data_IF_305104568398
#
_entry.id   IF_305104568398
#
_cell.length_a   1.000
_cell.length_b   1.000
_cell.length_c   1.000
_cell.angle_alpha   90.00
_cell.angle_beta   90.00
_cell.angle_gamma   90.00
#
_symmetry.space_group_name_H-M   'P 1'
#
loop_
_entity.id
_entity.type
_entity.pdbx_description
1 polymer ?
#
# COMPACT_ATOMS: atom_id res chain seq x y z
N UNK A 1 15.36 15.15 54.65
CA UNK A 1 15.52 13.98 54.75
C UNK A 1 14.54 13.10 53.42
N UNK A 2 15.41 12.63 51.96
CA UNK A 2 14.87 12.28 50.54
C UNK A 2 14.49 10.87 50.92
N UNK A 3 12.93 11.02 50.62
CA UNK A 3 12.78 9.19 49.55
C UNK A 3 11.82 9.36 48.42
N UNK A 4 11.87 9.39 47.13
CA UNK A 4 12.10 8.55 46.49
C UNK A 4 10.66 7.87 45.87
N UNK A 5 10.29 8.31 44.80
CA UNK A 5 9.95 7.48 43.02
C UNK A 5 9.03 6.17 43.82
N UNK A 6 7.91 6.37 43.21
CA UNK A 6 7.50 5.55 42.10
C UNK A 6 6.08 5.59 41.46
N UNK A 7 6.47 5.69 39.88
CA UNK A 7 4.59 5.89 39.15
C UNK A 7 4.55 4.38 38.95
N UNK A 8 3.27 4.25 39.12
CA UNK A 8 2.51 3.37 39.28
C UNK A 8 1.61 3.59 37.63
N UNK A 9 2.24 3.11 36.98
CA UNK A 9 1.36 3.10 35.67
C UNK A 9 0.49 2.14 35.28
N UNK A 10 -0.26 2.00 35.09
CA UNK A 10 -1.89 1.05 35.31
C UNK A 10 -2.48 1.66 33.92
N UNK A 11 -2.08 -0.11 33.71
CA UNK A 11 -2.13 -0.55 32.04
C UNK A 11 -3.96 -0.56 31.70
N UNK A 12 -4.30 0.20 30.14
CA UNK A 12 -5.00 0.55 28.83
C UNK A 12 -5.08 -1.23 28.36
N UNK A 13 -5.92 -1.72 28.41
CA UNK A 13 -5.99 -3.00 27.67
C UNK A 13 -7.32 -1.97 26.43
N UNK A 14 -6.50 -1.92 25.65
CA UNK A 14 -6.98 -2.18 24.08
C UNK A 14 -7.79 -2.91 23.47
N UNK A 15 -8.85 -3.20 23.92
CA UNK A 15 -10.36 -4.21 23.39
C UNK A 15 -9.45 -4.25 21.49
N UNK A 16 -8.71 -5.00 21.48
CA UNK A 16 -8.79 -5.49 20.09
C UNK A 16 -10.12 -5.55 19.15
N UNK A 17 -10.80 -4.58 18.94
CA UNK A 17 -12.13 -4.21 17.77
C UNK A 17 -11.54 -5.37 16.42
N UNK A 18 -11.68 -6.62 16.08
CA UNK A 18 -11.10 -7.45 15.27
C UNK A 18 -12.15 -6.67 13.93
N UNK A 19 -11.67 -5.24 13.68
CA UNK A 19 -12.47 -5.12 12.41
C UNK A 19 -12.36 -6.73 11.24
N UNK A 20 -13.78 -7.14 11.20
CA UNK A 20 -14.06 -7.94 9.99
C UNK A 20 -13.53 -7.34 9.22
N UNK A 21 -12.64 -7.46 8.38
CA UNK A 21 -12.40 -6.68 6.74
C UNK A 21 -13.25 -8.07 5.73
N UNK A 22 -13.97 -7.73 5.00
CA UNK A 22 -14.22 -8.75 4.38
C UNK A 22 -13.08 -9.18 3.57
N UNK A 23 -12.53 -10.47 3.33
CA UNK A 23 -11.60 -11.12 2.70
C UNK A 23 -12.22 -10.99 1.67
N UNK A 24 -12.29 -10.11 0.30
CA UNK A 24 -12.70 -9.98 -0.45
C UNK A 24 -11.49 -11.11 -1.62
N UNK A 25 -12.96 -12.00 -2.00
CA UNK A 25 -12.21 -13.31 -2.85
C UNK A 25 -11.00 -13.07 -3.11
N UNK A 26 -10.23 -13.71 -3.36
CA UNK A 26 -8.83 -14.34 -4.55
C UNK A 26 -9.15 -14.73 -5.25
N UNK A 27 -9.97 -13.82 -6.14
CA UNK A 27 -9.86 -14.05 -7.68
C UNK A 27 -8.65 -14.11 -8.38
N UNK A 28 -8.93 -15.78 -8.72
CA UNK A 28 -7.55 -16.31 -9.40
C UNK A 28 -7.56 -15.20 -10.53
N UNK A 29 -6.25 -14.25 -10.43
CA UNK A 29 -5.91 -13.25 -11.34
C UNK A 29 -5.67 -13.85 -12.77
N UNK A 30 -5.71 -12.85 -13.26
CA UNK A 30 -5.23 -13.20 -14.98
C UNK A 30 -3.40 -13.66 -14.77
N UNK A 31 -3.34 -14.40 -16.06
CA UNK A 31 -1.53 -14.26 -15.88
C UNK A 31 -1.03 -13.49 -16.44
N UNK A 32 -1.61 -12.22 -16.78
CA UNK A 32 -1.45 -10.90 -17.27
C UNK A 32 -1.51 -10.07 -15.95
N UNK A 33 -2.37 -10.03 -15.16
CA UNK A 33 -2.35 -9.52 -14.17
C UNK A 33 -1.60 -10.12 -12.38
N UNK A 34 -0.88 -11.63 -12.89
CA UNK A 34 0.23 -11.62 -12.09
C UNK A 34 1.49 -10.74 -12.45
N UNK A 35 1.16 -11.14 -13.65
CA UNK A 35 2.70 -10.32 -14.12
C UNK A 35 3.02 -8.98 -14.28
N UNK A 36 1.85 -8.17 -14.13
CA UNK A 36 1.64 -6.89 -13.88
C UNK A 36 2.07 -5.96 -12.54
N UNK A 37 1.35 -6.76 -11.53
CA UNK A 37 1.59 -6.64 -10.36
C UNK A 37 3.07 -7.13 -9.81
N UNK A 38 3.35 -8.37 -10.64
CA UNK A 38 4.86 -8.59 -10.52
C UNK A 38 6.15 -7.39 -10.91
N UNK A 39 5.62 -6.78 -11.98
CA UNK A 39 6.31 -5.71 -12.92
C UNK A 39 6.62 -4.41 -11.79
N UNK A 40 5.00 -4.17 -11.16
CA UNK A 40 4.86 -3.18 -9.95
C UNK A 40 5.57 -3.38 -8.82
N UNK A 41 5.44 -4.17 -8.34
CA UNK A 41 6.83 -4.98 -7.25
C UNK A 41 7.97 -4.80 -7.51
N UNK A 42 8.51 -5.60 -8.86
CA UNK A 42 10.07 -4.69 -9.09
C UNK A 42 10.06 -3.72 -8.99
N UNK A 43 9.61 -2.77 -9.88
CA UNK A 43 9.84 -1.46 -9.72
C UNK A 43 9.85 -0.68 -8.40
N UNK A 44 9.00 -1.03 -7.69
CA UNK A 44 9.04 -0.08 -6.15
C UNK A 44 10.18 -0.89 -5.65
N UNK A 45 11.14 -1.89 -5.74
CA UNK A 45 12.02 -2.81 -5.04
C UNK A 45 13.31 -2.38 -5.21
N UNK A 46 12.88 -1.99 -6.96
CA UNK A 46 14.12 -1.24 -7.70
C UNK A 46 14.22 0.11 -7.26
N UNK A 47 13.30 0.70 -6.88
CA UNK A 47 13.53 1.94 -5.94
C UNK A 47 13.90 1.84 -4.91
N UNK A 48 13.44 0.79 -3.88
CA UNK A 48 13.62 0.71 -2.66
C UNK A 48 15.34 0.50 -2.49
N UNK A 49 16.25 -0.75 -3.25
CA UNK A 49 17.43 -0.40 -3.66
C UNK A 49 18.55 0.52 -4.16
N UNK A 50 17.41 1.61 -4.42
CA UNK A 50 18.24 3.04 -4.57
C UNK A 50 17.79 3.72 -4.19
N UNK A 51 17.33 3.55 -3.20
CA UNK A 51 17.03 5.02 -2.11
C UNK A 51 16.68 4.53 -0.53
N UNK A 52 16.94 3.40 -0.21
CA UNK A 52 16.47 2.53 1.24
C UNK A 52 16.56 1.15 1.32
N UNK A 53 18.03 0.59 1.82
CA UNK A 53 18.03 -0.94 2.03
C UNK A 53 17.11 -1.70 2.72
N UNK A 54 16.55 -0.81 3.47
CA UNK A 54 15.89 -1.54 5.05
C UNK A 54 14.11 -1.40 4.58
N UNK A 55 13.50 -0.58 4.01
CA UNK A 55 12.11 -0.73 4.41
C UNK A 55 11.31 0.08 2.64
N UNK A 56 10.16 -0.13 2.32
CA UNK A 56 9.64 0.67 1.46
C UNK A 56 9.28 2.47 1.54
N UNK A 57 10.38 2.97 1.11
CA UNK A 57 10.67 4.31 1.27
C UNK A 57 9.37 5.19 1.89
N UNK A 58 9.53 5.89 3.18
CA UNK A 58 8.56 6.52 3.53
C UNK A 58 7.61 7.46 2.97
N UNK A 59 8.41 8.06 1.58
CA UNK A 59 8.04 8.80 0.44
C UNK A 59 6.84 8.13 0.23
N UNK A 60 7.17 6.83 -0.65
CA UNK A 60 6.34 5.95 -1.25
C UNK A 60 4.82 5.52 -0.47
N UNK A 61 4.87 5.56 0.89
CA UNK A 61 3.67 5.41 1.89
C UNK A 61 2.91 6.50 2.01
N UNK A 62 3.87 7.66 1.94
CA UNK A 62 3.33 9.05 2.16
C UNK A 62 2.18 9.58 0.86
N UNK A 63 3.36 8.84 -0.09
CA UNK A 63 2.26 9.26 -1.22
C UNK A 63 0.88 8.57 -1.63
N UNK A 64 0.84 7.42 -1.28
CA UNK A 64 -0.04 6.86 -1.23
C UNK A 64 -1.11 6.81 -0.34
N UNK A 65 -0.67 7.25 1.04
CA UNK A 65 -1.66 7.73 1.84
C UNK A 65 -2.10 9.70 0.95
N UNK A 66 -1.60 10.20 0.52
CA UNK A 66 -2.03 11.50 -0.13
C UNK A 66 -2.81 11.28 -1.23
N UNK A 67 -2.23 9.98 -2.00
CA UNK A 67 -3.21 9.83 -3.14
C UNK A 67 -4.44 9.07 -2.82
N UNK A 68 -4.46 8.69 -1.44
CA UNK A 68 -5.34 7.87 -1.14
C UNK A 68 -6.39 8.93 -1.08
N UNK A 69 -7.71 8.85 -1.66
CA UNK A 69 -8.97 9.70 -1.27
C UNK A 69 -9.37 9.93 0.43
N UNK A 70 -10.78 10.59 0.94
CA UNK A 70 -11.14 10.22 2.14
C UNK A 70 -11.44 9.26 2.76
N UNK A 71 -11.47 8.08 1.99
CA UNK A 71 -12.04 7.05 2.56
C UNK A 71 -10.51 5.65 2.15
N UNK A 72 -9.78 5.86 2.39
CA UNK A 72 -8.22 5.16 2.20
C UNK A 72 -8.01 4.19 1.01
N UNK A 73 -8.78 4.45 -0.03
CA UNK A 73 -8.56 4.13 -1.51
C UNK A 73 -8.09 4.84 -2.46
N UNK A 74 -6.95 3.78 -2.67
CA UNK A 74 -6.51 4.35 -3.93
C UNK A 74 -6.78 4.06 -5.78
N UNK A 75 -6.81 4.98 -6.51
CA UNK A 75 -7.35 4.65 -7.83
C UNK A 75 -6.10 5.00 -8.81
N UNK A 76 -6.61 4.21 -9.88
CA UNK A 76 -5.22 4.21 -11.00
C UNK A 76 -5.06 5.47 -11.00
N UNK A 77 -5.50 6.41 -11.55
CA UNK A 77 -4.99 7.98 -11.39
C UNK A 77 -3.50 8.33 -10.10
N UNK A 78 -4.33 8.10 -9.06
CA UNK A 78 -3.40 8.22 -7.73
C UNK A 78 -1.71 7.39 -7.96
N UNK A 79 -1.95 6.26 -8.49
CA UNK A 79 -1.00 4.90 -8.61
C UNK A 79 0.06 5.73 -9.38
N UNK A 80 -0.91 6.08 -10.82
CA UNK A 80 0.43 6.63 -11.85
C UNK A 80 1.03 8.12 -11.22
N UNK A 81 0.30 8.84 -10.41
CA UNK A 81 0.93 9.83 -9.58
C UNK A 81 1.95 9.69 -8.81
N UNK A 82 1.85 8.49 -8.05
CA UNK A 82 2.74 7.73 -6.91
C UNK A 82 4.19 7.60 -7.99
N UNK A 83 3.82 6.60 -8.91
CA UNK A 83 5.02 6.37 -9.82
C UNK A 83 6.07 7.32 -10.71
N UNK A 84 5.10 8.31 -11.43
CA UNK A 84 6.04 9.63 -11.54
C UNK A 84 6.61 10.29 -10.80
N UNK A 85 6.52 10.49 -8.90
CA UNK A 85 6.82 10.60 -8.35
C UNK A 85 8.11 10.51 -8.09
N UNK A 86 8.34 8.73 -7.88
CA UNK A 86 9.42 8.49 -7.71
C UNK A 86 10.16 7.94 -9.12
N UNK A 87 10.36 8.63 -10.15
CA UNK A 87 10.63 8.67 -11.57
C UNK A 87 10.68 7.45 -12.09
N UNK A 88 9.76 6.40 -12.19
CA UNK A 88 9.71 5.10 -12.75
C UNK A 88 8.36 4.67 -13.87
N UNK A 89 8.20 5.83 -14.39
CA UNK A 89 6.63 6.27 -15.36
C UNK A 89 7.43 5.01 -16.77
N UNK A 90 8.42 4.61 -16.53
CA UNK A 90 8.85 4.07 -18.16
C UNK A 90 9.22 2.67 -17.55
N UNK A 91 8.58 2.06 -16.37
CA UNK A 91 8.63 0.74 -16.30
C UNK A 91 7.61 0.10 -16.24
N UNK A 92 6.50 0.44 -16.08
CA UNK A 92 5.12 0.12 -15.67
C UNK A 92 4.00 0.68 -16.85
N UNK A 93 3.19 0.11 -17.49
CA UNK A 93 2.50 0.68 -18.99
C UNK A 93 1.34 0.85 -18.12
N UNK A 94 0.48 2.06 -18.01
CA UNK A 94 -0.73 2.50 -18.09
C UNK A 94 -2.06 1.19 -18.33
N UNK A 95 -1.67 -0.01 -19.53
CA UNK A 95 -2.59 -1.26 -19.28
C UNK A 95 -1.82 -2.08 -17.97
N UNK A 96 -1.35 -2.03 -17.72
CA UNK A 96 -0.53 -2.53 -16.50
C UNK A 96 -1.20 -2.69 -15.41
N UNK A 97 -1.03 -1.27 -15.20
CA UNK A 97 -1.51 -0.46 -14.10
C UNK A 97 -3.79 -0.80 -14.57
N UNK A 98 -4.18 -0.83 -15.19
CA UNK A 98 -5.47 -0.67 -15.40
C UNK A 98 -5.79 -2.20 -15.59
N UNK A 99 -4.94 -3.31 -15.78
CA UNK A 99 -4.90 -4.76 -15.53
C UNK A 99 -5.19 -4.97 -13.98
N UNK A 100 -4.23 -4.52 -13.22
CA UNK A 100 -4.09 -4.51 -11.33
C UNK A 100 -5.39 -3.95 -11.15
N UNK A 101 -5.92 -2.37 -11.56
CA UNK A 101 -7.08 -2.23 -11.32
C UNK A 101 -8.28 -2.74 -11.36
N UNK A 102 -8.21 -3.35 -12.26
CA UNK A 102 -9.65 -4.11 -13.09
C UNK A 102 -9.81 -5.24 -12.25
N UNK A 103 -8.76 -5.81 -12.04
CA UNK A 103 -8.55 -7.57 -11.00
C UNK A 103 -8.65 -7.26 -9.64
N UNK A 104 -8.09 -6.18 -9.00
CA UNK A 104 -7.74 -5.96 -7.44
C UNK A 104 -8.92 -4.75 -6.97
N UNK A 105 -9.49 -3.84 -7.79
CA UNK A 105 -10.10 -3.10 -7.61
C UNK A 105 -11.72 -3.37 -7.56
N UNK A 106 -12.24 -4.65 -8.23
CA UNK A 106 -13.61 -4.81 -8.20
C UNK A 106 -14.19 -3.93 -9.29
N UNK A 107 -15.37 -3.34 -8.58
CA UNK A 107 -16.63 -2.75 -9.64
C UNK A 107 -15.94 -1.10 -9.27
N UNK A 108 -15.31 -0.82 -7.90
CA UNK A 108 -14.98 0.85 -8.18
C UNK A 108 -13.58 1.28 -8.52
N UNK A 109 -12.84 0.36 -9.60
CA UNK A 109 -11.20 0.64 -9.90
C UNK A 109 -10.79 1.23 -9.33
N UNK A 110 -10.59 0.91 -7.72
CA UNK A 110 -9.61 1.70 -6.55
C UNK A 110 -10.08 0.67 -5.38
N UNK A 111 -8.79 0.64 -5.09
CA UNK A 111 -7.93 -0.25 -4.04
C UNK A 111 -7.77 0.09 -2.58
N UNK A 112 -8.32 -0.39 -1.53
CA UNK A 112 -8.19 0.14 -0.01
C UNK A 112 -6.21 0.31 -0.25
N UNK A 113 -5.65 1.26 0.52
CA UNK A 113 -4.21 1.42 0.83
C UNK A 113 -3.58 0.31 1.58
N UNK A 114 -4.68 -0.35 2.30
CA UNK A 114 -4.02 -1.65 3.29
C UNK A 114 -3.96 -2.95 2.29
N UNK A 115 -4.73 -2.59 1.49
CA UNK A 115 -4.72 -3.96 0.02
C UNK A 115 -3.57 -3.73 -1.00
N UNK A 116 -3.35 -2.51 -0.83
CA UNK A 116 -2.10 -2.16 -1.87
C UNK A 116 -0.83 -2.47 -1.60
N UNK A 117 -0.96 -1.94 0.36
CA UNK A 117 0.66 -2.39 1.14
C UNK A 117 0.76 -3.82 0.54
N UNK A 118 -0.30 -4.76 0.95
CA UNK A 118 -0.38 -5.96 0.87
C UNK A 118 0.63 -6.87 -0.85
N UNK A 119 -0.27 -6.16 -1.73
CA UNK A 119 0.44 -6.28 -3.07
C UNK A 119 1.90 -6.16 -3.56
N UNK A 120 2.67 -4.85 -2.43
CA UNK A 120 4.20 -4.52 -2.95
C UNK A 120 4.71 -5.67 -1.83
#
# INVERSE_FOLDING_TARGET
MSARFLLTRTSQTLLLKTSIVPSVGRRNLSSQGIAAVKKLRTVLEDYRRENCTQELPSRVKKQLLQEAQTEGFVDQNGMIRVIQNIHKNDQISLNDLEVIFREHGGQTSSIAVEEMMKLL
#
